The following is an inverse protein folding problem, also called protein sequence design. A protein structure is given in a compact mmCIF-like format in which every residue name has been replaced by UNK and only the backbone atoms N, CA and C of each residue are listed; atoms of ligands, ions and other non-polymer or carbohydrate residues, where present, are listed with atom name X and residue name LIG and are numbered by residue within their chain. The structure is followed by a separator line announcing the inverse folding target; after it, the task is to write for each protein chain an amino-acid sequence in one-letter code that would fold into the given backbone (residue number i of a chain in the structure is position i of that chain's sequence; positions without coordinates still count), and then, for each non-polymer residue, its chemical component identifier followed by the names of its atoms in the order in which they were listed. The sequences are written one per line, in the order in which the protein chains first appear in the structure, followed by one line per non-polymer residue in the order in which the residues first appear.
data_IF_075768297736
#
_entry.id   IF_075768297736
#
_cell.length_a   1.000
_cell.length_b   1.000
_cell.length_c   1.000
_cell.angle_alpha   90.00
_cell.angle_beta   90.00
_cell.angle_gamma   90.00
#
_symmetry.space_group_name_H-M   'P 1'
#
loop_
_entity.id
_entity.type
_entity.pdbx_description
1 polymer ?
#
# COMPACT_ATOMS: atom_id res chain seq x y z
N UNK A 1 -42.75 -50.46 16.57
CA UNK A 1 -41.33 -50.21 16.01
C UNK A 1 -40.89 -48.68 16.72
N UNK A 2 -39.20 -48.32 16.52
CA UNK A 2 -38.18 -47.42 17.34
C UNK A 2 -38.59 -46.21 16.97
N UNK A 3 -38.22 -45.33 18.36
CA UNK A 3 -38.33 -44.17 18.79
C UNK A 3 -37.19 -43.99 17.77
N UNK A 4 -37.21 -42.27 17.37
CA UNK A 4 -36.05 -41.55 17.41
C UNK A 4 -36.46 -40.15 17.51
N UNK A 5 -35.81 -39.20 18.45
CA UNK A 5 -35.98 -38.18 19.07
C UNK A 5 -34.84 -37.35 18.07
N UNK A 6 -35.47 -36.51 17.37
CA UNK A 6 -33.96 -35.55 17.21
C UNK A 6 -34.58 -33.92 17.59
N UNK A 7 -34.18 -33.68 18.84
CA UNK A 7 -33.62 -32.41 19.07
C UNK A 7 -32.66 -31.41 18.19
N UNK A 8 -33.61 -30.85 17.44
CA UNK A 8 -32.42 -29.81 16.45
C UNK A 8 -32.17 -28.90 17.35
N UNK A 9 -30.92 -28.92 18.00
CA UNK A 9 -29.84 -28.06 18.50
C UNK A 9 -29.52 -26.86 17.34
N UNK A 10 -30.15 -25.99 17.18
CA UNK A 10 -29.54 -24.81 16.26
C UNK A 10 -28.92 -23.91 17.41
N UNK A 11 -27.29 -24.00 17.50
CA UNK A 11 -26.83 -23.34 17.95
C UNK A 11 -26.70 -21.84 17.39
N UNK A 12 -26.67 -20.84 18.89
CA UNK A 12 -27.00 -19.98 18.32
C UNK A 12 -25.55 -19.37 17.76
N UNK A 13 -25.64 -18.66 16.35
CA UNK A 13 -23.98 -17.89 15.93
C UNK A 13 -24.68 -16.89 16.42
N UNK A 14 -23.65 -16.86 17.33
CA UNK A 14 -23.05 -15.39 17.73
C UNK A 14 -22.73 -13.87 16.98
N UNK A 15 -23.88 -12.91 17.34
CA UNK A 15 -22.65 -11.78 16.91
C UNK A 15 -20.99 -11.86 17.50
N UNK A 16 -20.29 -11.71 16.33
CA UNK A 16 -18.98 -11.11 16.75
C UNK A 16 -19.12 -9.89 15.69
N UNK A 17 -19.65 -8.77 16.57
CA UNK A 17 -19.92 -7.43 16.20
C UNK A 17 -18.01 -7.13 16.54
N UNK A 18 -17.24 -7.17 15.19
CA UNK A 18 -16.07 -6.51 14.57
C UNK A 18 -15.75 -4.95 15.23
N UNK A 19 -15.92 -4.36 16.23
CA UNK A 19 -15.48 -3.52 16.69
C UNK A 19 -14.07 -2.30 16.07
N UNK A 20 -14.91 -1.60 14.94
CA UNK A 20 -14.04 -0.73 14.27
C UNK A 20 -12.64 0.10 15.17
N UNK A 21 -11.87 -0.72 15.66
CA UNK A 21 -11.01 -0.10 16.15
C UNK A 21 -9.56 -0.21 15.40
N UNK A 22 -8.95 0.94 15.08
CA UNK A 22 -8.23 1.26 13.63
C UNK A 22 -6.95 0.18 14.17
N UNK A 23 -6.77 -0.21 13.13
CA UNK A 23 -5.46 -1.25 12.73
C UNK A 23 -5.29 -0.80 11.43
N UNK A 24 -4.68 -0.02 11.00
CA UNK A 24 -4.39 0.07 9.44
C UNK A 24 -3.10 -0.71 8.92
N UNK A 25 -2.94 -1.98 9.86
CA UNK A 25 -2.19 -2.90 9.23
C UNK A 25 -2.08 -4.20 10.27
N UNK A 26 -3.46 -4.62 11.26
CA UNK A 26 -3.50 -5.82 12.18
C UNK A 26 -5.00 -6.26 11.70
N UNK A 27 -5.51 -6.30 10.14
CA UNK A 27 -6.89 -7.29 9.77
C UNK A 27 -5.61 -8.19 9.01
N UNK A 28 -4.98 -8.84 9.91
CA UNK A 28 -4.26 -9.98 8.99
C UNK A 28 -4.82 -11.21 10.04
N UNK A 29 -5.95 -11.66 9.27
CA UNK A 29 -6.34 -13.35 9.08
C UNK A 29 -7.70 -13.28 8.76
N UNK A 30 -8.35 -14.05 7.30
CA UNK A 30 -9.01 -14.97 6.83
C UNK A 30 -9.84 -14.31 5.85
N UNK A 31 -9.59 -13.33 5.12
CA UNK A 31 -10.03 -12.71 3.89
C UNK A 31 -8.89 -12.73 3.14
N UNK A 32 -9.18 -13.39 1.55
CA UNK A 32 -8.32 -13.23 0.71
C UNK A 32 -8.29 -11.52 0.27
N UNK A 33 -7.20 -11.25 0.01
CA UNK A 33 -6.51 -9.23 -0.28
C UNK A 33 -7.03 -9.75 -1.96
N UNK A 34 -8.01 -8.81 -2.01
CA UNK A 34 -8.22 -8.84 -3.14
C UNK A 34 -6.98 -8.41 -4.21
N UNK A 35 -6.78 -8.83 -5.60
CA UNK A 35 -5.25 -9.07 -5.92
C UNK A 35 -5.33 -8.86 -7.63
N UNK A 36 -4.95 -7.83 -8.43
CA UNK A 36 -4.91 -8.02 -10.11
C UNK A 36 -3.42 -8.72 -10.18
N UNK A 37 -2.95 -9.35 -8.93
CA UNK A 37 -1.49 -10.04 -9.83
C UNK A 37 -1.88 -11.41 -10.52
N UNK A 38 -1.51 -11.34 -11.52
CA UNK A 38 -1.31 -12.31 -12.56
C UNK A 38 -0.54 -13.36 -12.42
N UNK A 39 0.87 -13.32 -11.44
CA UNK A 39 1.97 -14.03 -10.99
C UNK A 39 2.42 -13.57 -10.16
N UNK A 40 3.80 -13.90 -9.25
CA UNK A 40 4.35 -13.18 -8.45
C UNK A 40 5.41 -12.50 -9.35
N UNK A 41 4.96 -10.82 -9.12
CA UNK A 41 5.55 -9.83 -9.75
C UNK A 41 5.39 -9.15 -10.49
N UNK A 42 3.82 -9.17 -11.22
CA UNK A 42 3.83 -8.94 -12.18
C UNK A 42 1.83 -8.95 -12.21
N UNK A 43 1.08 -7.50 -12.53
CA UNK A 43 -0.43 -7.20 -12.01
C UNK A 43 -1.15 -7.30 -13.76
N UNK A 44 -2.17 -7.04 -14.03
CA UNK A 44 -2.75 -7.71 -15.07
C UNK A 44 -2.95 -6.08 -15.86
N UNK A 45 -2.87 -6.25 -17.28
CA UNK A 45 -2.85 -5.06 -18.71
C UNK A 45 -4.19 -4.91 -18.74
N UNK A 46 -4.53 -3.99 -17.73
CA UNK A 46 -6.06 -2.86 -17.75
C UNK A 46 -6.05 -1.83 -17.68
N UNK A 47 -7.19 -0.74 -18.45
CA UNK A 47 -6.91 0.64 -18.42
C UNK A 47 -7.74 0.44 -16.80
N UNK A 48 -7.36 1.89 -16.25
CA UNK A 48 -8.17 2.68 -15.24
C UNK A 48 -7.01 4.00 -14.86
N UNK A 49 -7.44 4.55 -14.13
CA UNK A 49 -6.80 5.95 -13.49
C UNK A 49 -7.43 6.29 -12.28
N UNK A 50 -6.27 6.70 -11.45
CA UNK A 50 -6.15 7.56 -10.13
C UNK A 50 -5.39 9.13 -10.07
N UNK A 51 -5.21 9.47 -9.19
CA UNK A 51 -5.01 10.97 -9.40
C UNK A 51 -3.55 11.05 -8.22
N UNK A 52 -2.63 12.16 -8.72
CA UNK A 52 -1.16 12.48 -7.85
C UNK A 52 -1.05 13.31 -8.33
N UNK A 53 -0.10 14.14 -7.06
CA UNK A 53 0.20 15.85 -7.25
C UNK A 53 1.16 16.01 -7.51
N UNK A 54 1.02 17.23 -7.90
CA UNK A 54 2.31 17.47 -8.91
C UNK A 54 2.43 18.72 -8.85
N UNK A 55 3.42 19.43 -8.11
CA UNK A 55 3.50 21.00 -8.01
C UNK A 55 2.04 22.31 -7.36
N UNK A 56 1.91 21.11 -6.42
CA UNK A 56 -0.05 22.23 -5.56
C UNK A 56 -0.60 22.32 -6.04
N UNK A 57 -0.94 20.89 -7.47
CA UNK A 57 -2.07 20.56 -8.20
C UNK A 57 -2.30 19.09 -7.79
N UNK A 58 -3.37 19.05 -8.05
CA UNK A 58 -3.80 17.36 -8.27
C UNK A 58 -3.85 17.14 -10.07
N UNK A 59 -3.19 15.89 -10.79
CA UNK A 59 -3.14 15.34 -11.68
C UNK A 59 -3.92 14.52 -11.60
N UNK A 60 -4.29 13.63 -13.18
CA UNK A 60 -4.67 12.67 -13.83
C UNK A 60 -3.45 11.35 -13.94
N UNK A 61 -3.56 10.06 -13.15
CA UNK A 61 -2.60 9.48 -14.31
C UNK A 61 -3.82 8.45 -14.90
N UNK A 62 -3.11 7.53 -16.07
CA UNK A 62 -3.64 6.80 -16.42
C UNK A 62 -2.69 5.47 -17.02
N UNK A 63 -3.11 4.15 -16.24
CA UNK A 63 -2.17 3.04 -16.50
C UNK A 63 -2.94 2.49 -17.36
N UNK A 64 -2.07 1.21 -17.97
CA UNK A 64 -2.36 0.50 -19.01
C UNK A 64 -1.87 -0.65 -19.19
N UNK A 65 -0.59 -0.94 -17.94
CA UNK A 65 -0.09 -1.98 -17.56
C UNK A 65 -0.01 -2.25 -15.94
N UNK A 66 0.18 -3.63 -16.07
CA UNK A 66 -0.04 -3.84 -14.24
C UNK A 66 1.14 -3.97 -13.66
N UNK A 67 1.26 -3.74 -12.40
CA UNK A 67 2.80 -3.49 -11.73
C UNK A 67 4.09 -4.69 -11.93
N UNK A 68 5.06 -3.71 -11.93
CA UNK A 68 6.23 -5.19 -11.61
C UNK A 68 6.80 -4.96 -10.48
N UNK A 69 7.18 -5.96 -10.45
CA UNK A 69 8.08 -6.30 -8.90
C UNK A 69 9.24 -6.83 -9.30
N UNK A 70 10.69 -6.32 -8.74
CA UNK A 70 11.59 -6.58 -9.30
C UNK A 70 12.09 -8.33 -8.30
N UNK A 71 11.70 -9.34 -8.54
CA UNK A 71 12.28 -10.73 -8.25
C UNK A 71 13.57 -11.19 -7.72
N UNK A 72 14.32 -10.42 -8.35
CA UNK A 72 15.96 -10.21 -7.66
C UNK A 72 15.62 -10.06 -6.09
N UNK A 73 14.90 -9.52 -5.42
CA UNK A 73 14.46 -8.79 -4.28
C UNK A 73 13.90 -9.70 -3.63
N UNK A 74 14.16 -10.69 -2.54
CA UNK A 74 13.45 -11.33 -2.01
C UNK A 74 11.86 -10.59 -0.99
N UNK A 75 11.04 -11.15 -1.02
CA UNK A 75 9.76 -10.79 -0.78
C UNK A 75 8.75 -12.23 -0.60
N UNK A 76 8.46 -12.41 1.05
CA UNK A 76 7.45 -12.76 0.97
C UNK A 76 5.68 -12.66 0.76
N UNK A 77 5.55 -11.99 0.56
CA UNK A 77 4.47 -10.94 -0.42
C UNK A 77 4.06 -11.90 -1.49
N UNK A 78 2.74 -12.52 -1.71
CA UNK A 78 1.91 -13.05 -2.90
C UNK A 78 2.04 -12.41 -4.01
N UNK A 79 2.36 -10.74 -3.54
CA UNK A 79 2.66 -10.20 -4.96
C UNK A 79 3.95 -10.06 -5.48
N UNK A 80 5.05 -10.50 -4.46
CA UNK A 80 6.43 -10.67 -4.70
C UNK A 80 6.52 -9.39 -4.79
N UNK A 81 6.32 -8.43 -3.83
CA UNK A 81 6.40 -6.91 -3.76
C UNK A 81 6.91 -6.69 -2.48
N UNK A 82 8.02 -5.83 -2.25
CA UNK A 82 8.11 -5.96 -0.91
C UNK A 82 8.64 -4.14 -1.21
N UNK A 83 8.50 -3.25 0.83
CA UNK A 83 9.23 -2.18 0.92
C UNK A 83 10.49 -2.44 1.92
N UNK A 84 11.24 -1.46 1.61
CA UNK A 84 12.71 -1.69 2.50
C UNK A 84 13.62 -2.21 1.86
N UNK A 85 14.13 -2.43 0.53
CA UNK A 85 14.89 -2.81 -0.27
C UNK A 85 15.23 -1.96 -1.67
N UNK A 86 15.91 -1.46 -2.43
CA UNK A 86 15.72 -1.51 -3.60
C UNK A 86 15.76 -2.54 -4.68
N UNK A 87 14.92 -2.57 -5.32
CA UNK A 87 15.07 -3.33 -7.26
C UNK A 87 16.39 -3.41 -7.49
N UNK A 88 17.25 -4.50 -8.27
CA UNK A 88 18.18 -4.53 -8.89
C UNK A 88 18.32 -4.82 -9.97
N UNK A 89 16.97 -5.19 -10.78
CA UNK A 89 16.68 -4.93 -12.09
C UNK A 89 15.24 -3.98 -12.42
N UNK A 90 15.47 -2.98 -13.10
CA UNK A 90 14.56 -2.18 -13.23
C UNK A 90 13.88 -2.91 -15.01
N UNK A 91 12.48 -2.54 -15.06
CA UNK A 91 11.66 -3.32 -16.14
C UNK A 91 12.03 -2.07 -17.42
N UNK A 92 12.69 -0.77 -17.43
CA UNK A 92 13.19 -0.14 -18.33
C UNK A 92 14.52 0.49 -18.15
N UNK A 93 14.94 0.54 -18.86
CA UNK A 93 16.25 1.93 -19.04
C UNK A 93 15.93 3.63 -18.36
N UNK A 94 14.67 3.99 -18.49
CA UNK A 94 14.42 5.31 -18.06
C UNK A 94 13.01 5.02 -17.22
N UNK A 95 13.31 5.87 -15.92
CA UNK A 95 12.18 5.90 -15.77
C UNK A 95 12.24 6.80 -14.62
N UNK A 96 11.25 7.87 -14.20
CA UNK A 96 10.97 8.37 -12.69
C UNK A 96 10.51 8.02 -11.28
N UNK A 97 10.56 8.81 -10.18
CA UNK A 97 10.38 7.92 -9.19
C UNK A 97 9.12 8.52 -9.09
N UNK A 98 7.97 7.72 -8.56
CA UNK A 98 6.85 8.04 -7.65
C UNK A 98 7.21 8.17 -6.07
N UNK A 99 6.69 9.01 -5.80
CA UNK A 99 6.35 8.81 -4.16
C UNK A 99 5.12 8.74 -3.50
N UNK A 100 5.37 7.63 -2.67
CA UNK A 100 3.49 7.06 -1.48
C UNK A 100 3.73 7.50 -0.37
N UNK A 101 3.01 8.33 -0.03
CA UNK A 101 2.79 8.83 1.22
C UNK A 101 1.94 7.58 1.89
N UNK A 102 2.26 7.06 2.73
CA UNK A 102 0.85 5.81 3.89
C UNK A 102 1.06 6.07 5.15
N UNK A 103 -0.40 6.17 5.81
CA UNK A 103 -0.30 6.34 7.30
C UNK A 103 -0.17 5.02 7.88
N UNK A 104 0.81 5.12 8.72
CA UNK A 104 1.42 4.28 9.65
C UNK A 104 0.87 4.72 11.29
N UNK A 105 -0.47 3.76 12.16
CA UNK A 105 -0.71 3.91 12.83
C UNK A 105 -1.96 4.74 13.47
N UNK A 106 -2.53 4.97 12.24
CA UNK A 106 -3.62 5.80 11.90
C UNK A 106 -4.27 5.57 10.93
N UNK A 107 -5.73 5.84 10.68
CA UNK A 107 -6.51 5.74 9.69
C UNK A 107 -7.09 7.16 9.07
N UNK A 108 -7.08 7.43 8.27
CA UNK A 108 -6.95 9.25 7.81
C UNK A 108 -8.61 8.40 7.01
N UNK A 109 -9.79 9.51 7.07
CA UNK A 109 -11.01 9.43 7.40
C UNK A 109 -11.68 8.45 5.51
N UNK A 110 -12.44 7.81 5.56
CA UNK A 110 -12.56 7.02 4.36
C UNK A 110 -13.12 8.25 3.53
N UNK A 111 -12.62 7.80 1.95
CA UNK A 111 -12.91 8.69 0.90
C UNK A 111 -12.28 10.23 1.14
N UNK A 112 -10.98 10.74 1.80
CA UNK A 112 -9.93 11.13 2.19
C UNK A 112 -8.86 10.88 1.14
N UNK A 113 -8.39 9.20 0.61
CA UNK A 113 -7.83 8.96 -0.61
C UNK A 113 -7.99 8.63 -2.23
N UNK A 114 -7.21 9.12 -2.86
CA UNK A 114 -7.21 8.35 -3.82
C UNK A 114 -7.08 6.80 -3.82
N UNK A 115 -6.35 6.16 -3.28
CA UNK A 115 -5.96 4.79 -2.84
C UNK A 115 -6.18 4.45 -1.67
N UNK A 116 -7.54 3.53 -1.46
CA UNK A 116 -7.79 3.07 -0.13
C UNK A 116 -7.14 1.87 0.39
N UNK A 117 -6.78 1.49 0.83
CA UNK A 117 -6.72 0.14 1.48
C UNK A 117 -7.96 -0.74 0.72
N UNK A 118 -7.49 -1.81 0.39
CA UNK A 118 -8.46 -3.08 0.11
C UNK A 118 -9.12 -2.71 -1.74
N UNK A 119 -8.88 -1.47 -1.80
CA UNK A 119 -9.37 -1.58 -3.30
C UNK A 119 -8.73 -1.47 -4.47
N UNK A 120 -9.26 -2.77 -5.38
CA UNK A 120 -8.33 -3.49 -6.45
C UNK A 120 -8.40 -2.32 -7.32
N UNK A 121 -6.99 -1.91 -7.25
CA UNK A 121 -6.51 -1.07 -8.86
C UNK A 121 -5.89 -1.76 -9.66
N UNK A 122 -6.04 -1.79 -11.22
CA UNK A 122 -4.96 -2.55 -11.85
C UNK A 122 -3.82 -3.21 -11.90
N UNK A 123 -3.27 -2.12 -11.67
CA UNK A 123 -1.38 -1.18 -11.12
C UNK A 123 -1.06 -1.44 -9.53
N UNK A 124 -2.14 -1.44 -9.14
CA UNK A 124 -1.82 -2.04 -7.34
C UNK A 124 -1.43 -3.71 -6.85
N UNK A 125 -0.20 -3.67 -6.25
CA UNK A 125 -0.08 -5.36 -5.79
C UNK A 125 -1.46 -5.74 -4.75
N UNK A 126 -1.80 -6.79 -4.41
CA UNK A 126 -2.94 -6.80 -3.82
C UNK A 126 -2.03 -6.43 -2.15
N UNK A 127 -1.22 -7.32 -2.00
CA UNK A 127 -0.45 -7.98 -0.97
C UNK A 127 1.27 -7.29 -0.95
N UNK A 128 1.73 -6.55 0.22
CA UNK A 128 3.11 -6.34 -0.01
C UNK A 128 3.96 -7.09 0.77
N UNK A 129 4.94 -6.66 1.15
CA UNK A 129 6.17 -7.63 2.54
C UNK A 129 6.64 -6.18 2.68
N UNK A 130 6.19 -5.92 3.83
CA UNK A 130 6.97 -4.97 4.93
C UNK A 130 7.72 -5.08 5.83
N UNK A 131 8.04 -6.54 5.81
CA UNK A 131 8.94 -7.44 6.91
C UNK A 131 10.03 -6.60 7.48
N UNK A 132 10.66 -5.63 6.61
CA UNK A 132 12.06 -5.03 6.85
C UNK A 132 11.74 -3.90 7.71
N UNK A 133 10.73 -3.43 7.90
CA UNK A 133 10.29 -1.84 8.21
C UNK A 133 10.31 -2.69 9.77
N UNK A 134 9.82 -3.93 10.33
CA UNK A 134 9.38 -4.18 12.02
C UNK A 134 9.95 -3.46 12.73
N UNK A 135 10.98 -3.42 12.68
CA UNK A 135 11.87 -2.85 13.90
C UNK A 135 11.62 -1.29 13.66
N UNK A 136 11.25 -0.36 12.65
CA UNK A 136 10.73 0.74 12.85
C UNK A 136 9.14 0.97 13.44
N UNK A 137 8.12 -0.18 12.71
CA UNK A 137 6.72 -0.41 13.37
C UNK A 137 6.83 -0.52 14.56
N UNK A 138 7.47 -1.21 15.18
CA UNK A 138 7.15 -1.96 16.98
C UNK A 138 6.71 -0.73 17.33
N UNK A 139 7.36 0.32 17.55
CA UNK A 139 6.65 1.45 18.33
C UNK A 139 5.41 1.70 18.36
N UNK A 140 4.67 1.49 17.21
CA UNK A 140 3.24 1.76 16.70
C UNK A 140 2.07 0.64 16.89
N UNK A 141 2.86 -0.34 17.38
CA UNK A 141 1.96 -1.91 17.38
C UNK A 141 2.46 -2.34 18.88
N UNK A 142 2.57 -1.42 20.36
CA UNK A 142 3.01 -2.46 21.14
C UNK A 142 2.27 -3.57 21.56
N UNK A 143 1.11 -4.19 21.37
CA UNK A 143 0.55 -5.31 21.88
C UNK A 143 0.92 -6.35 20.82
N UNK A 144 1.33 -6.24 19.57
CA UNK A 144 2.16 -7.40 19.15
C UNK A 144 3.67 -7.80 19.73
N UNK A 145 3.79 -9.00 19.84
CA UNK A 145 5.23 -9.58 20.13
C UNK A 145 6.01 -9.31 18.74
N UNK A 146 7.54 -9.41 18.85
CA UNK A 146 8.02 -9.19 17.33
C UNK A 146 7.57 -10.37 16.39
N UNK A 147 7.55 -11.54 16.71
CA UNK A 147 7.45 -12.42 15.79
C UNK A 147 6.21 -12.08 14.85
N UNK A 148 4.89 -11.87 15.98
CA UNK A 148 3.59 -11.68 15.35
C UNK A 148 3.78 -10.30 14.59
N UNK A 149 4.19 -9.36 14.96
CA UNK A 149 4.36 -8.45 14.13
C UNK A 149 4.91 -8.53 12.59
N UNK A 150 6.34 -9.48 12.74
CA UNK A 150 6.74 -10.07 11.62
C UNK A 150 5.86 -10.74 10.49
N UNK A 151 4.88 -11.88 11.19
CA UNK A 151 4.08 -12.45 10.76
C UNK A 151 3.05 -11.48 9.84
N UNK A 152 2.54 -10.19 10.39
CA UNK A 152 1.66 -9.90 9.58
C UNK A 152 1.86 -8.75 8.58
N UNK A 153 3.56 -8.56 8.50
CA UNK A 153 3.79 -7.50 7.72
C UNK A 153 4.63 -8.18 7.00
N UNK A 154 4.77 -9.41 6.56
CA UNK A 154 5.31 -10.62 5.40
C UNK A 154 4.36 -10.40 3.95
N UNK A 155 3.50 -10.30 4.28
CA UNK A 155 1.96 -10.61 2.92
C UNK A 155 0.88 -9.88 3.71
N UNK A 156 0.56 -8.26 4.29
CA UNK A 156 -0.12 -7.31 4.38
C UNK A 156 -0.76 -7.00 3.05
N UNK A 157 -1.98 -6.33 3.05
CA UNK A 157 -2.98 -5.86 1.91
C UNK A 157 -1.96 -4.35 1.92
N UNK A 158 -2.18 -4.08 0.79
CA UNK A 158 -1.36 -3.12 0.31
C UNK A 158 -1.96 -1.85 1.50
N UNK A 159 -1.33 -1.09 1.97
CA UNK A 159 -2.07 0.15 2.17
C UNK A 159 -2.34 1.37 1.71
N UNK A 160 -3.41 1.84 1.63
CA UNK A 160 -4.06 3.53 1.54
C UNK A 160 -2.42 4.14 1.56
N UNK A 161 -2.78 4.57 0.16
CA UNK A 161 -1.76 6.02 0.16
C UNK A 161 -1.85 6.98 -0.82
N UNK A 162 -1.00 7.95 -1.03
CA UNK A 162 -1.47 9.07 -2.40
C UNK A 162 0.05 9.39 -3.26
N UNK A 163 -0.29 9.71 -4.19
CA UNK A 163 0.77 9.58 -5.37
C UNK A 163 1.67 10.85 -5.15
N UNK A 164 2.99 11.35 -5.28
CA UNK A 164 3.53 12.39 -5.66
C UNK A 164 4.64 12.22 -6.33
N UNK A 165 4.39 13.27 -7.48
CA UNK A 165 5.62 12.87 -8.86
C UNK A 165 5.94 14.26 -8.63
N UNK A 166 7.47 14.56 -9.98
CA UNK A 166 8.39 15.45 -9.68
C UNK A 166 8.24 16.40 -11.02
N UNK A 167 7.88 15.51 -11.86
CA UNK A 167 7.52 15.59 -13.54
C UNK A 167 6.75 14.51 -14.04
N UNK A 168 5.86 15.31 -14.57
CA UNK A 168 5.19 14.46 -15.93
C UNK A 168 5.33 13.84 -17.26
N UNK A 169 6.81 13.81 -17.33
CA UNK A 169 7.18 13.23 -18.14
C UNK A 169 6.87 13.51 -19.68
N UNK A 170 6.89 14.52 -20.16
CA UNK A 170 6.01 15.57 -21.15
C UNK A 170 4.69 14.48 -21.62
N UNK A 171 3.81 14.07 -20.35
CA UNK A 171 2.39 13.10 -20.39
C UNK A 171 3.12 11.82 -21.25
N UNK A 172 4.44 11.77 -21.45
CA UNK A 172 4.60 9.79 -21.89
C UNK A 172 4.33 9.34 -21.13
N UNK A 173 3.65 7.89 -21.53
CA UNK A 173 3.46 6.62 -20.21
C UNK A 173 4.63 6.15 -20.29
N UNK A 174 5.47 5.73 -18.82
CA UNK A 174 6.20 5.73 -18.26
C UNK A 174 6.22 4.48 -17.27
N UNK A 175 7.35 3.76 -16.98
CA UNK A 175 7.53 2.93 -15.42
C UNK A 175 7.86 3.75 -14.64
N UNK A 176 7.33 4.08 -13.06
CA UNK A 176 7.91 4.48 -12.22
C UNK A 176 7.90 3.77 -11.00
N UNK A 177 9.42 4.42 -10.39
CA UNK A 177 9.99 3.89 -9.60
C UNK A 177 9.51 3.95 -8.25
N UNK A 178 8.85 3.06 -7.70
CA UNK A 178 8.13 3.14 -5.96
C UNK A 178 8.91 3.45 -5.15
N UNK A 179 8.46 4.38 -4.09
CA UNK A 179 9.44 4.81 -3.35
C UNK A 179 8.23 5.30 -2.09
N UNK A 180 8.71 5.22 -0.83
CA UNK A 180 7.42 5.11 0.33
C UNK A 180 7.59 6.21 1.23
N UNK A 181 6.95 7.08 1.39
CA UNK A 181 6.99 7.60 2.99
C UNK A 181 6.51 7.61 3.89
N UNK A 182 6.45 7.24 5.32
CA UNK A 182 5.36 7.03 6.31
C UNK A 182 5.19 7.92 6.90
N UNK A 183 3.67 8.45 6.83
CA UNK A 183 3.27 9.69 7.73
C UNK A 183 2.65 8.87 9.08
N UNK A 184 3.28 9.52 10.20
CA UNK A 184 2.56 8.94 11.75
C UNK A 184 1.66 9.37 12.31
N UNK A 185 1.22 10.42 11.55
CA UNK A 185 -0.08 11.42 12.61
C UNK A 185 -0.61 11.93 11.71
N UNK A 186 -2.49 12.06 12.04
CA UNK A 186 -3.31 12.89 10.71
C UNK A 186 -3.06 13.92 10.74
N UNK A 187 -2.39 14.78 11.51
CA UNK A 187 -2.17 16.29 11.14
C UNK A 187 -1.33 16.25 10.68
N UNK A 188 -0.05 15.51 10.34
CA UNK A 188 0.82 15.91 9.19
C UNK A 188 0.63 15.25 8.15
N UNK A 189 -0.44 14.17 7.49
CA UNK A 189 -0.53 13.86 6.85
C UNK A 189 -2.30 14.88 5.86
N UNK A 190 -2.80 15.43 6.48
CA UNK A 190 -3.68 16.16 5.82
C UNK A 190 -2.50 17.59 5.86
N UNK A 191 -1.57 17.87 6.44
CA UNK A 191 -0.64 18.97 6.22
C UNK A 191 -0.22 18.85 4.63
N UNK A 192 0.18 17.13 4.16
CA UNK A 192 0.79 17.16 3.05
C UNK A 192 0.04 16.94 2.02
N UNK A 193 -1.21 16.68 2.55
CA UNK A 193 -2.22 16.56 1.24
C UNK A 193 -2.76 17.75 0.42
N UNK A 194 -2.78 18.83 1.70
CA UNK A 194 -3.05 19.94 1.32
C UNK A 194 -2.36 20.95 0.38
N UNK A 195 -1.05 20.36 0.60
CA UNK A 195 0.27 21.19 0.06
C UNK A 195 0.54 19.93 -1.43
N UNK A 196 0.07 18.97 -1.46
CA UNK A 196 0.14 18.72 -2.79
C UNK A 196 1.63 18.81 -3.67
N UNK A 197 2.46 18.69 -3.12
CA UNK A 197 3.61 18.53 -3.92
C UNK A 197 4.50 18.09 -3.11
N UNK A 198 5.59 17.00 -3.82
CA UNK A 198 6.71 16.62 -3.42
C UNK A 198 7.68 17.68 -3.04
N UNK A 199 7.92 18.61 -3.60
CA UNK A 199 9.03 19.79 -2.77
C UNK A 199 8.35 19.79 -0.89
N UNK A 200 6.94 19.86 -0.99
CA UNK A 200 6.49 20.07 0.31
C UNK A 200 6.82 18.71 1.46
N UNK A 201 6.55 17.89 1.03
CA UNK A 201 6.72 16.20 1.38
C UNK A 201 8.00 16.15 1.68
N UNK A 202 8.82 16.72 0.94
CA UNK A 202 10.24 16.38 0.87
C UNK A 202 10.73 17.34 2.28
N UNK A 203 10.11 18.69 2.40
CA UNK A 203 10.67 19.11 3.32
C UNK A 203 10.17 18.74 4.47
N UNK A 204 9.09 18.16 5.00
CA UNK A 204 8.52 16.95 5.72
C UNK A 204 9.21 16.20 6.52
N UNK A 205 10.02 15.39 5.30
CA UNK A 205 10.87 13.90 5.23
C UNK A 205 12.23 14.85 5.99
N UNK A 206 12.43 16.06 5.58
CA UNK A 206 13.84 16.79 6.15
C UNK A 206 13.40 17.27 7.95
N UNK A 207 12.58 17.27 7.78
CA UNK A 207 12.44 18.07 9.29
C UNK A 207 11.90 16.72 10.36
N UNK A 208 11.73 15.29 9.67
CA UNK A 208 11.52 14.20 10.34
C UNK A 208 10.23 14.27 10.90
N UNK A 209 9.58 15.21 10.34
CA UNK A 209 8.03 14.76 10.85
C UNK A 209 7.01 13.31 9.98
N UNK A 210 8.05 12.98 8.55
CA UNK A 210 7.69 11.67 8.41
C UNK A 210 9.50 10.51 8.72
N UNK A 211 8.81 9.47 7.80
CA UNK A 211 9.77 8.50 7.80
C UNK A 211 10.92 8.82 7.07
N UNK A 212 11.71 8.72 6.61
CA UNK A 212 12.90 8.78 5.64
C UNK A 212 12.14 8.38 4.28
N UNK A 213 12.31 8.33 2.62
CA UNK A 213 12.20 8.24 1.58
C UNK A 213 12.93 6.49 1.50
N UNK A 214 11.29 5.37 2.00
CA UNK A 214 11.96 4.15 1.73
C UNK A 214 11.78 3.49 0.47
N UNK A 215 12.71 2.41 0.24
CA UNK A 215 12.80 2.19 -0.87
C UNK A 215 11.91 1.12 -1.36
N UNK A 216 11.60 0.13 -2.43
CA UNK A 216 10.65 -0.79 -3.07
C UNK A 216 11.65 -1.03 -4.00
N UNK A 217 10.88 -2.45 -4.31
CA UNK A 217 11.29 -3.23 -5.77
C UNK A 217 9.88 -2.86 -7.08
N UNK A 218 9.66 -2.26 -6.54
CA UNK A 218 7.77 -2.03 -6.89
C UNK A 218 7.90 -0.63 -7.85
N UNK A 219 7.52 -1.22 -9.56
CA UNK A 219 7.62 -0.31 -10.30
C UNK A 219 5.80 -0.05 -11.03
N UNK A 220 5.26 0.71 -11.21
CA UNK A 220 3.98 1.32 -11.58
C UNK A 220 4.25 1.89 -12.92
N UNK A 221 3.04 1.50 -14.01
CA UNK A 221 3.42 2.34 -15.20
C UNK A 221 2.12 3.15 -15.85
N UNK A 222 2.35 5.01 -15.62
CA UNK A 222 1.46 5.51 -15.92
C UNK A 222 1.69 6.71 -16.94
N UNK A 223 0.91 6.95 -17.33
CA UNK A 223 1.07 8.48 -18.02
C UNK A 223 0.35 9.68 -17.35
N UNK A 224 0.64 10.88 -17.57
CA UNK A 224 0.42 12.05 -16.60
C UNK A 224 -0.50 12.70 -17.53
N UNK A 225 -1.65 13.01 -17.05
CA UNK A 225 -2.77 13.77 -18.05
C UNK A 225 -3.23 15.35 -16.90
#
# INVERSE_FOLDING_TARGET
MKKITHRARFAAAGLAALAATGVGVAAAATAPVASNAMHKGVGVNEYGMTQAYLNGRTVSFTYTQGFYCDRHVASAATSGCEVGAPFKVAPAKSFDPLYITVPLGFTPPTMSMDCPTGLVCVDHPGTIDLSRLESALKGLYPQLSASQLTAALKNTAVPGHEHFITTANMRQPEWWDVDVVGVTSLKEWNTINAHKSFKFLNQQVQKKMTTGIIPTNLFLYFGVN
#
